data_IF_116402646640
#
_entry.id   IF_116402646640
#
_cell.length_a   1.000
_cell.length_b   1.000
_cell.length_c   1.000
_cell.angle_alpha   90.00
_cell.angle_beta   90.00
_cell.angle_gamma   90.00
#
_symmetry.space_group_name_H-M   'P 1'
#
loop_
_entity.id
_entity.type
_entity.pdbx_description
1 polymer ?
#
# COMPACT_ATOMS: atom_id res chain seq x y z
N UNK A 1 -13.30 -21.07 3.75
CA UNK A 1 -11.55 -20.93 4.76
C UNK A 1 -12.35 -19.04 4.32
N UNK A 2 -12.45 -18.92 6.05
CA UNK A 2 -12.35 -17.60 6.44
C UNK A 2 -10.88 -16.59 5.84
N UNK A 3 -10.44 -16.09 5.00
CA UNK A 3 -9.14 -15.62 4.66
C UNK A 3 -8.99 -14.80 5.56
N UNK A 4 -7.65 -14.61 5.87
CA UNK A 4 -6.98 -13.80 7.09
C UNK A 4 -6.40 -12.79 6.22
N UNK A 5 -6.59 -11.19 6.59
CA UNK A 5 -6.54 -10.22 5.80
C UNK A 5 -5.17 -9.27 6.67
N UNK A 6 -4.30 -9.11 6.64
CA UNK A 6 -3.36 -8.27 7.39
C UNK A 6 -3.48 -6.66 7.02
N UNK A 7 -3.67 -5.67 7.60
CA UNK A 7 -3.50 -4.42 7.16
C UNK A 7 -2.32 -3.14 7.31
N UNK A 8 -1.23 -3.03 7.02
CA UNK A 8 -0.27 -2.31 7.31
C UNK A 8 -0.63 -0.72 6.83
N UNK A 9 -0.43 -0.32 8.19
CA UNK A 9 -0.38 1.41 8.29
C UNK A 9 -1.83 2.27 8.48
N UNK A 10 -2.22 1.36 9.68
CA UNK A 10 -3.57 2.01 10.63
C UNK A 10 -3.82 3.49 10.71
N UNK A 11 -2.82 4.05 11.26
CA UNK A 11 -2.74 5.81 11.36
C UNK A 11 -2.83 6.13 10.11
N UNK A 12 -3.08 5.82 9.14
CA UNK A 12 -3.44 6.94 7.96
C UNK A 12 -4.55 6.31 7.18
N UNK A 13 -5.19 7.67 6.76
CA UNK A 13 -6.24 7.93 6.24
C UNK A 13 -6.97 6.25 5.45
N UNK A 14 -6.69 5.83 4.80
CA UNK A 14 -6.90 4.46 3.81
C UNK A 14 -6.82 3.53 4.78
N UNK A 15 -5.74 3.39 5.20
CA UNK A 15 -5.63 1.92 6.58
C UNK A 15 -6.78 1.98 7.69
N UNK A 16 -6.84 3.44 8.68
CA UNK A 16 -7.87 3.13 9.17
C UNK A 16 -9.15 2.77 8.63
N UNK A 17 -9.59 3.53 7.36
CA UNK A 17 -11.04 3.66 7.21
C UNK A 17 -11.54 1.97 6.08
N UNK A 18 -10.39 1.82 5.91
CA UNK A 18 -10.34 0.24 5.18
C UNK A 18 -10.41 -0.96 6.69
N UNK A 19 -9.35 -0.91 7.51
CA UNK A 19 -9.66 -1.51 8.77
C UNK A 19 -11.02 -1.27 9.46
N UNK A 20 -12.08 -0.49 9.63
CA UNK A 20 -13.11 -0.23 10.59
C UNK A 20 -14.26 -0.91 9.26
N UNK A 21 -14.44 -0.66 8.07
CA UNK A 21 -15.06 -0.88 6.99
C UNK A 21 -14.92 -2.67 7.03
N UNK A 22 -13.78 -2.93 7.02
CA UNK A 22 -13.78 -4.79 6.86
C UNK A 22 -14.06 -5.32 8.58
N UNK A 23 -14.11 -4.63 9.89
CA UNK A 23 -14.67 -5.19 11.07
C UNK A 23 -16.03 -4.61 10.79
N UNK A 24 -16.90 -3.73 9.98
CA UNK A 24 -18.62 -4.04 9.80
C UNK A 24 -19.01 -5.02 9.37
N UNK A 25 -17.96 -5.70 8.19
CA UNK A 25 -18.41 -6.45 7.24
C UNK A 25 -18.02 -7.90 7.91
N UNK A 26 -17.38 -7.93 9.33
CA UNK A 26 -17.43 -9.34 9.79
C UNK A 26 -15.71 -10.10 9.15
N UNK A 27 -15.16 -9.38 8.39
CA UNK A 27 -14.18 -10.17 7.78
C UNK A 27 -12.71 -9.88 9.06
N UNK A 28 -12.04 -11.34 8.86
CA UNK A 28 -11.00 -11.76 9.94
C UNK A 28 -9.92 -10.65 9.34
N UNK A 29 -9.95 -9.43 9.82
CA UNK A 29 -9.15 -8.62 9.79
C UNK A 29 -7.83 -8.22 10.79
N UNK A 30 -6.57 -7.98 10.81
CA UNK A 30 -6.21 -7.50 11.76
C UNK A 30 -5.19 -6.63 10.63
N UNK A 31 -4.06 -5.93 11.83
CA UNK A 31 -3.53 -4.23 12.36
C UNK A 31 -2.10 -4.47 12.61
N UNK A 32 -0.92 -3.98 11.66
CA UNK A 32 0.18 -3.92 12.39
C UNK A 32 0.45 -2.72 11.66
N UNK A 33 1.58 -1.92 12.74
CA UNK A 33 2.42 -0.56 12.15
C UNK A 33 3.35 -1.39 11.18
N UNK A 34 4.19 -0.78 10.00
CA UNK A 34 5.15 -1.32 9.46
C UNK A 34 6.28 -1.54 10.41
N UNK A 35 6.89 -0.94 11.51
CA UNK A 35 7.69 -1.50 12.16
C UNK A 35 7.32 -2.79 13.07
N UNK A 36 6.28 -3.28 13.12
CA UNK A 36 5.86 -4.49 13.81
C UNK A 36 5.83 -5.13 13.32
N UNK A 37 5.59 -4.86 11.91
CA UNK A 37 5.58 -6.14 10.91
C UNK A 37 6.94 -6.67 10.57
N UNK A 38 7.92 -5.62 10.40
CA UNK A 38 9.39 -5.70 9.98
C UNK A 38 9.78 -6.65 11.09
N UNK A 39 9.43 -6.73 12.65
CA UNK A 39 9.72 -7.51 14.10
C UNK A 39 9.22 -8.95 13.45
N UNK A 40 8.09 -8.85 12.87
CA UNK A 40 7.07 -10.08 13.02
C UNK A 40 7.47 -11.32 12.20
N UNK A 41 7.37 -12.77 13.11
CA UNK A 41 8.23 -13.59 12.21
C UNK A 41 7.36 -14.82 11.77
N UNK A 42 6.05 -14.65 12.04
CA UNK A 42 4.45 -15.16 12.15
C UNK A 42 4.18 -14.57 10.45
N UNK A 43 4.75 -14.05 9.75
CA UNK A 43 3.78 -13.17 8.73
C UNK A 43 2.94 -14.56 7.69
N UNK A 44 3.15 -15.61 7.66
CA UNK A 44 2.89 -16.46 6.64
C UNK A 44 1.51 -17.06 7.24
N UNK A 45 0.49 -16.70 8.23
CA UNK A 45 -0.44 -16.78 8.61
C UNK A 45 -1.62 -15.91 8.13
N UNK A 46 -1.04 -14.99 7.48
CA UNK A 46 -1.99 -14.02 6.61
C UNK A 46 -2.32 -14.36 4.99
N UNK A 47 -3.13 -14.94 4.77
CA UNK A 47 -3.46 -15.20 3.20
C UNK A 47 -3.06 -13.56 2.17
N UNK A 48 -3.81 -12.53 2.63
CA UNK A 48 -3.25 -11.17 2.31
C UNK A 48 -2.88 -10.49 2.64
N UNK A 49 -2.06 -9.66 2.73
CA UNK A 49 -1.22 -8.37 3.21
C UNK A 49 -1.85 -6.87 2.24
N UNK A 50 -2.18 -6.01 2.64
CA UNK A 50 -2.87 -4.24 2.26
C UNK A 50 -1.82 -3.51 2.53
N UNK A 51 -0.55 -3.30 2.28
CA UNK A 51 0.20 -1.86 2.29
C UNK A 51 -0.59 -0.70 2.09
N UNK A 52 -0.80 0.32 2.82
CA UNK A 52 -1.47 1.35 3.51
C UNK A 52 0.01 2.82 4.05
N UNK A 53 1.03 2.05 4.06
CA UNK A 53 2.35 2.92 4.67
C UNK A 53 2.58 3.45 3.05
N UNK A 54 3.47 4.57 3.60
CA UNK A 54 4.55 5.09 2.78
C UNK A 54 6.07 5.58 3.82
N UNK A 55 7.10 6.02 3.05
CA UNK A 55 7.99 6.13 3.86
C UNK A 55 8.35 7.87 2.80
N UNK A 56 8.36 9.03 3.89
CA UNK A 56 8.69 9.83 3.13
C UNK A 56 9.58 10.26 2.62
N UNK A 57 10.85 9.57 2.65
CA UNK A 57 11.96 9.36 1.94
C UNK A 57 11.95 8.96 0.39
N UNK A 58 11.24 7.89 0.36
CA UNK A 58 10.50 7.61 -0.57
C UNK A 58 9.83 8.68 -1.75
N UNK A 59 8.45 9.25 -0.69
CA UNK A 59 8.18 10.32 -1.67
C UNK A 59 9.00 11.50 -2.18
N UNK A 60 9.67 12.16 -1.42
CA UNK A 60 10.29 13.61 -1.71
C UNK A 60 11.76 12.55 -2.67
N UNK A 61 12.33 11.92 -2.51
CA UNK A 61 13.84 11.98 -2.43
C UNK A 61 13.89 10.86 -3.96
N UNK A 62 14.76 10.48 -4.95
CA UNK A 62 15.07 9.35 -5.65
C UNK A 62 15.13 8.13 -5.20
N UNK A 63 14.60 7.22 -5.92
CA UNK A 63 14.15 5.71 -5.74
C UNK A 63 15.68 5.39 -4.46
N UNK A 64 15.66 4.88 -3.84
CA UNK A 64 15.80 3.96 -3.00
C UNK A 64 15.08 2.16 -2.27
N UNK A 65 16.08 1.31 -2.23
CA UNK A 65 15.27 -0.16 -1.91
C UNK A 65 15.03 0.13 -0.81
N UNK A 66 15.46 0.77 0.08
CA UNK A 66 15.34 0.78 1.82
C UNK A 66 14.59 1.34 2.38
N UNK A 67 13.77 2.20 1.10
CA UNK A 67 12.61 3.69 1.52
C UNK A 67 11.20 3.05 0.86
N UNK A 68 11.79 2.13 0.26
CA UNK A 68 10.48 1.48 -0.34
C UNK A 68 9.95 0.13 0.34
N UNK A 69 8.78 0.97 1.48
CA UNK A 69 7.97 -0.18 2.14
C UNK A 69 7.41 -1.85 1.23
N UNK A 70 6.83 -1.23 0.07
CA UNK A 70 6.36 -1.97 -0.69
C UNK A 70 7.16 -3.42 -0.98
N UNK A 71 8.42 -2.84 -1.50
CA UNK A 71 9.28 -3.79 -1.72
C UNK A 71 10.10 -4.19 -0.96
N UNK A 72 10.04 -4.17 0.73
CA UNK A 72 10.45 -4.66 1.92
C UNK A 72 9.39 -5.68 2.13
N UNK A 73 8.17 -5.24 2.31
CA UNK A 73 7.13 -6.09 2.16
C UNK A 73 7.37 -7.39 1.27
N UNK A 74 7.76 -7.55 -0.01
CA UNK A 74 7.60 -8.15 -1.00
C UNK A 74 8.88 -9.23 -0.83
N UNK A 75 9.89 -8.75 -0.66
CA UNK A 75 11.42 -9.63 0.13
C UNK A 75 10.57 -10.44 1.22
N UNK A 76 10.25 -9.80 2.30
CA UNK A 76 10.05 -10.54 3.39
C UNK A 76 8.85 -11.63 3.49
N UNK A 77 7.81 -11.56 2.17
CA UNK A 77 6.77 -12.61 1.61
C UNK A 77 6.98 -13.62 0.52
N UNK A 78 8.38 -13.46 0.11
CA UNK A 78 8.93 -14.02 -1.46
C UNK A 78 8.41 -15.59 -1.12
N UNK A 79 9.05 -16.44 0.28
CA UNK A 79 8.83 -17.63 0.62
C UNK A 79 7.43 -18.38 0.81
N UNK A 80 6.47 -17.69 0.88
CA UNK A 80 5.22 -17.49 1.51
C UNK A 80 4.00 -17.77 0.30
N UNK A 81 2.86 -17.99 0.99
CA UNK A 81 1.59 -17.77 0.06
C UNK A 81 0.81 -16.62 0.20
N UNK A 82 1.27 -15.74 0.67
CA UNK A 82 1.02 -14.46 1.27
C UNK A 82 0.84 -13.57 -0.38
N UNK A 83 -0.19 -13.12 -0.59
CA UNK A 83 -0.67 -12.10 -1.87
C UNK A 83 -0.28 -11.07 -0.92
N UNK A 84 0.15 -9.63 -1.74
CA UNK A 84 0.04 -7.96 -1.26
C UNK A 84 -0.53 -7.77 -2.28
N UNK A 85 -1.40 -6.43 -1.69
CA UNK A 85 -1.93 -5.37 -2.48
C UNK A 85 -1.27 -4.22 -1.54
N UNK A 86 -0.64 -3.75 -3.24
CA UNK A 86 0.40 -2.32 -2.92
C UNK A 86 -0.61 -1.29 -3.32
N UNK A 87 -0.81 0.04 -3.00
CA UNK A 87 -1.23 1.00 -3.43
C UNK A 87 -0.41 1.88 -4.07
N UNK A 88 -0.33 2.60 -5.88
CA UNK A 88 -0.04 2.93 -6.31
C UNK A 88 -0.65 3.78 -6.58
N UNK A 89 0.09 4.89 -7.20
CA UNK A 89 -0.79 6.55 -7.61
C UNK A 89 -1.41 6.44 -9.56
N UNK A 90 -2.44 7.24 -10.25
CA UNK A 90 -2.27 7.32 -11.18
C UNK A 90 -1.26 8.45 -11.60
N UNK A 91 -0.71 8.85 -11.27
CA UNK A 91 0.17 9.92 -11.40
C UNK A 91 1.19 9.30 -12.02
N UNK A 92 1.68 7.96 -12.40
CA UNK A 92 2.52 7.02 -13.30
C UNK A 92 2.26 7.35 -14.66
N UNK A 93 0.67 7.82 -14.89
CA UNK A 93 0.29 8.36 -16.05
C UNK A 93 0.88 9.88 -16.35
N UNK A 94 0.94 10.10 -17.93
CA UNK A 94 0.72 11.79 -18.02
C UNK A 94 -0.61 11.76 -17.92
N UNK A 95 -0.92 13.24 -17.34
CA UNK A 95 -2.19 13.83 -17.08
C UNK A 95 -2.99 13.90 -18.52
N UNK A 96 -4.15 13.46 -18.07
CA UNK A 96 -5.14 13.36 -19.76
C UNK A 96 -6.51 13.21 -19.38
N UNK A 97 -7.22 13.10 -20.11
CA UNK A 97 -8.33 12.25 -20.05
C UNK A 97 -8.72 11.11 -20.11
N UNK A 98 -9.66 10.14 -20.01
CA UNK A 98 -9.73 8.90 -20.15
C UNK A 98 -8.05 7.87 -20.45
N UNK A 99 -7.68 8.16 -18.89
CA UNK A 99 -6.45 7.53 -18.55
C UNK A 99 -7.27 5.77 -18.33
N UNK A 100 -6.41 4.78 -18.75
CA UNK A 100 -6.57 3.40 -18.79
C UNK A 100 -5.27 2.52 -18.48
N UNK A 101 -5.08 1.45 -17.94
CA UNK A 101 -4.17 0.66 -17.31
C UNK A 101 -3.35 -0.02 -18.49
N UNK A 102 -3.83 0.63 -19.83
CA UNK A 102 -2.90 -0.17 -21.28
C UNK A 102 -1.50 1.52 -21.67
N UNK A 103 -2.34 2.48 -20.96
CA UNK A 103 -1.45 3.78 -21.66
C UNK A 103 0.12 3.94 -20.41
N UNK A 104 0.82 3.75 -21.25
CA UNK A 104 2.38 3.77 -21.07
C UNK A 104 2.60 5.32 -20.02
N UNK A 105 3.41 4.87 -19.23
CA UNK A 105 3.55 5.25 -17.90
C UNK A 105 4.75 6.47 -18.50
N UNK A 106 4.28 7.88 -17.83
CA UNK A 106 5.09 8.84 -18.11
C UNK A 106 5.16 9.76 -16.84
N UNK A 107 5.82 9.44 -15.79
CA UNK A 107 5.58 9.71 -14.42
C UNK A 107 6.58 11.07 -14.37
N UNK A 108 6.26 12.14 -13.94
CA UNK A 108 6.56 13.14 -14.14
C UNK A 108 7.13 14.29 -12.20
N UNK A 109 7.13 13.11 -10.79
CA UNK A 109 7.72 13.20 -10.01
C UNK A 109 8.78 12.18 -9.63
N UNK A 110 9.36 12.49 -8.46
CA UNK A 110 9.65 11.75 -7.85
C UNK A 110 8.76 10.87 -6.97
N UNK A 111 7.80 11.05 -6.73
CA UNK A 111 7.22 9.81 -6.02
C UNK A 111 6.53 9.15 -6.92
N UNK A 112 6.11 9.17 -8.36
CA UNK A 112 5.61 8.70 -9.48
C UNK A 112 6.55 7.97 -10.05
N UNK A 113 7.78 8.42 -10.26
CA UNK A 113 9.00 7.35 -10.84
C UNK A 113 9.25 6.37 -10.01
N UNK A 114 9.36 6.50 -8.54
CA UNK A 114 9.73 5.76 -7.33
C UNK A 114 8.56 4.67 -7.69
N UNK A 115 7.11 5.19 -7.49
CA UNK A 115 6.30 4.00 -7.99
C UNK A 115 6.34 3.35 -8.85
N UNK A 116 6.34 3.73 -10.44
CA UNK A 116 6.76 2.74 -11.06
C UNK A 116 8.33 1.52 -11.01
N UNK A 117 9.14 1.57 -10.65
CA UNK A 117 10.10 1.03 -10.18
C UNK A 117 9.80 0.05 -9.04
N UNK A 118 9.24 0.47 -8.03
CA UNK A 118 8.45 -0.23 -7.30
C UNK A 118 7.28 -1.21 -7.61
N UNK A 119 6.92 -0.83 -8.65
CA UNK A 119 5.67 -1.81 -9.35
C UNK A 119 6.21 -2.65 -9.56
N UNK A 120 8.01 -2.28 -11.14
CA UNK A 120 8.07 -3.10 -11.87
C UNK A 120 8.81 -5.01 -10.66
N UNK A 121 9.60 -4.01 -9.11
CA UNK A 121 10.29 -4.61 -8.93
C UNK A 121 9.36 -6.02 -7.91
N UNK A 122 8.51 -5.50 -7.14
CA UNK A 122 7.39 -6.03 -6.18
C UNK A 122 6.96 -7.24 -7.31
N UNK A 123 6.57 -6.86 -8.65
CA UNK A 123 6.22 -8.05 -9.84
C UNK A 123 7.01 -9.10 -9.98
N UNK A 124 8.40 -8.66 -10.13
CA UNK A 124 9.44 -9.31 -10.30
C UNK A 124 9.85 -10.24 -8.95
N UNK A 125 9.20 -10.15 -8.14
CA UNK A 125 9.40 -10.75 -6.71
C UNK A 125 7.85 -12.14 -6.50
N UNK A 126 7.25 -11.55 -6.80
CA UNK A 126 6.13 -11.92 -6.42
C UNK A 126 5.34 -12.53 -7.66
N UNK A 127 5.37 -12.29 -8.67
CA UNK A 127 4.82 -12.63 -9.64
C UNK A 127 3.08 -12.23 -9.62
N UNK A 128 2.19 -13.42 -9.95
CA UNK A 128 1.09 -12.84 -9.66
C UNK A 128 -0.01 -13.28 -8.59
N UNK A 129 1.43 -13.06 -6.99
CA UNK A 129 0.95 -12.90 -6.08
C UNK A 129 0.41 -11.08 -5.72
N UNK A 130 0.79 -10.26 -6.30
CA UNK A 130 0.77 -8.78 -6.17
C UNK A 130 -0.52 -8.24 -7.04
N UNK A 131 -1.50 -7.31 -6.43
CA UNK A 131 -2.45 -6.60 -6.93
C UNK A 131 -1.99 -5.37 -6.54
N UNK A 132 -1.63 -4.74 -7.78
CA UNK A 132 -1.45 -3.25 -7.85
C UNK A 132 -2.93 -2.26 -8.61
N UNK A 133 -2.87 -1.52 -7.33
CA UNK A 133 -4.01 -0.48 -7.20
C UNK A 133 -3.29 0.91 -7.23
N UNK A 134 -3.46 1.60 -8.79
CA UNK A 134 -3.35 2.90 -9.30
C UNK A 134 -4.25 3.23 -8.52
N UNK A 135 -3.81 4.34 -7.29
CA UNK A 135 -5.27 5.21 -6.69
C UNK A 135 -5.13 6.62 -7.29
N UNK A 136 -6.43 7.30 -7.62
CA UNK A 136 -6.34 8.59 -8.17
C UNK A 136 -6.69 9.43 -6.85
N UNK A 137 -7.40 9.86 -6.60
CA UNK A 137 -7.97 10.84 -5.73
C UNK A 137 -8.50 10.32 -5.01
N UNK A 138 -8.47 10.35 -3.41
CA UNK A 138 -8.87 9.73 -2.17
C UNK A 138 -10.20 10.81 -2.03
N UNK A 139 -11.05 11.12 -1.56
CA UNK A 139 -12.26 11.71 -0.73
C UNK A 139 -12.37 10.78 0.23
N UNK A 140 -11.99 12.09 1.26
CA UNK A 140 -12.78 11.22 3.09
C UNK A 140 -13.49 12.35 3.29
N UNK A 141 -14.73 12.17 4.40
CA UNK A 141 -15.27 12.94 5.43
C UNK A 141 -14.23 13.37 6.31
N UNK A 142 -14.32 14.99 6.59
CA UNK A 142 -13.82 15.54 7.38
C UNK A 142 -14.00 14.64 9.28
N UNK A 143 -12.54 13.96 9.45
CA UNK A 143 -12.85 13.32 10.83
C UNK A 143 -13.45 14.24 12.05
N UNK A 144 -14.42 14.50 12.36
CA UNK A 144 -15.09 15.72 13.23
C UNK A 144 -14.43 15.56 14.62
N UNK A 145 -13.95 14.30 14.92
CA UNK A 145 -13.38 14.42 16.34
C UNK A 145 -11.57 14.60 16.14
N UNK A 146 -11.68 15.70 15.24
CA UNK A 146 -9.73 15.76 15.45
C UNK A 146 -9.79 17.66 15.50
N UNK A 147 -11.24 18.30 15.76
CA UNK A 147 -11.24 19.60 15.74
C UNK A 147 -11.18 20.18 17.11
N UNK A 148 -11.11 19.18 18.14
CA UNK A 148 -10.53 20.04 19.47
C UNK A 148 -9.56 20.04 20.20
N UNK A 149 -8.61 20.47 19.36
CA UNK A 149 -6.96 20.31 19.83
C UNK A 149 -6.26 21.38 19.59
N UNK A 150 -6.87 22.65 19.33
CA UNK A 150 -6.08 24.16 18.83
C UNK A 150 -7.20 24.62 19.40
N UNK A 151 -7.14 25.28 20.92
CA UNK A 151 -7.59 26.33 21.36
C UNK A 151 -6.23 26.71 22.75
#
# INVERSE_FOLDING_TARGET
>A
MNKKILIIGLKGLIGGNLFNYFKTKKINVYQLSFESFIKNKNINKFDVIINCTSNQKFIKNQYQDRNDNDLIIAKKIIHSKTKLVMLSTRKVYKAKFDINELDKEKPNCNYSKNKVISEISVREILANRVLILRISNIISLPNTNKRKLHK
#
